data_IF_135944399442
#
_entry.id   IF_135944399442
#
_cell.length_a   1.000
_cell.length_b   1.000
_cell.length_c   1.000
_cell.angle_alpha   90.00
_cell.angle_beta   90.00
_cell.angle_gamma   90.00
#
_symmetry.space_group_name_H-M   'P 1'
#
loop_
_entity.id
_entity.type
_entity.pdbx_description
1 polymer ?
#
# COMPACT_ATOMS: atom_id res chain seq x y z
N UNK A 1 10.26 2.48 15.74
CA UNK A 1 9.10 2.96 14.60
C UNK A 1 8.84 4.19 15.28
N UNK A 2 7.54 4.40 16.12
CA UNK A 2 6.53 5.53 16.00
C UNK A 2 7.36 6.91 15.85
N UNK A 3 8.68 7.29 16.47
CA UNK A 3 9.05 8.57 16.73
C UNK A 3 10.18 9.07 15.41
N UNK A 4 10.09 7.81 14.60
CA UNK A 4 10.61 8.29 13.17
C UNK A 4 10.04 8.34 12.25
N UNK A 5 8.84 8.06 12.34
CA UNK A 5 7.43 8.57 11.24
C UNK A 5 6.90 10.33 11.06
N UNK A 6 6.88 10.39 10.10
CA UNK A 6 6.11 11.74 10.08
C UNK A 6 4.91 12.44 11.05
N UNK A 7 5.00 13.17 11.30
CA UNK A 7 4.53 14.12 12.15
C UNK A 7 2.82 13.92 12.34
N UNK A 8 2.80 14.27 10.79
CA UNK A 8 1.00 14.46 10.34
C UNK A 8 0.18 13.29 10.86
N UNK A 9 1.22 11.45 10.45
CA UNK A 9 0.83 10.77 10.94
C UNK A 9 0.15 10.74 12.35
N UNK A 10 0.68 11.57 13.40
CA UNK A 10 -0.61 11.90 14.66
C UNK A 10 -1.29 12.85 14.54
N UNK A 11 -1.17 14.12 13.80
CA UNK A 11 -0.97 15.50 14.21
C UNK A 11 -2.53 15.58 13.54
N UNK A 12 -2.83 14.72 12.32
CA UNK A 12 -3.31 14.66 11.14
C UNK A 12 -4.75 13.91 12.11
N UNK A 13 -4.83 13.08 13.14
CA UNK A 13 -6.38 11.88 13.30
C UNK A 13 -7.13 12.86 13.49
N UNK A 14 -7.43 13.76 13.70
CA UNK A 14 -8.33 14.51 14.24
C UNK A 14 -8.60 15.85 13.04
N UNK A 15 -8.33 15.58 12.28
CA UNK A 15 -8.74 16.54 10.51
C UNK A 15 -8.93 15.55 9.36
N UNK A 16 -9.77 15.87 8.89
CA UNK A 16 -10.49 16.04 7.89
C UNK A 16 -9.48 15.83 6.78
N UNK A 17 -9.48 14.45 6.02
CA UNK A 17 -8.45 13.80 5.20
C UNK A 17 -9.10 13.22 3.86
N UNK A 18 -8.48 13.74 2.70
CA UNK A 18 -9.32 12.38 1.59
C UNK A 18 -7.77 11.38 1.62
N UNK A 19 -8.58 10.20 1.45
CA UNK A 19 -7.51 9.06 1.23
C UNK A 19 -7.79 9.35 -0.50
N UNK A 20 -6.51 8.86 -0.90
CA UNK A 20 -5.94 8.27 -2.17
C UNK A 20 -6.26 6.68 -2.24
N UNK A 21 -6.95 6.05 -2.47
CA UNK A 21 -7.42 4.45 -3.04
C UNK A 21 -6.62 3.66 -4.20
N UNK A 22 -5.54 2.87 -4.16
CA UNK A 22 -5.26 2.27 -5.16
C UNK A 22 -5.84 0.78 -5.57
N UNK A 23 -4.88 0.38 -6.50
CA UNK A 23 -5.84 -0.79 -7.58
C UNK A 23 -6.11 -2.17 -6.38
N UNK A 24 -5.76 -2.46 -5.49
CA UNK A 24 -5.43 -3.79 -4.77
C UNK A 24 -6.09 -3.77 -3.37
N UNK A 25 -5.77 -5.37 -2.54
CA UNK A 25 -6.54 -5.38 -1.25
C UNK A 25 -5.96 -4.57 -0.31
N UNK A 26 -4.05 -4.48 -0.29
CA UNK A 26 -3.96 -3.79 0.59
C UNK A 26 -4.17 -2.35 0.80
N UNK A 27 -4.09 -1.59 -0.36
CA UNK A 27 -4.53 -0.14 -0.29
C UNK A 27 -6.14 -0.20 0.20
N UNK A 28 -6.58 -0.84 -0.25
CA UNK A 28 -7.96 -1.18 0.67
C UNK A 28 -8.36 -1.19 1.69
N UNK A 29 -7.60 -2.78 2.18
CA UNK A 29 -7.91 -2.63 3.87
C UNK A 29 -6.95 -2.12 4.68
N UNK A 30 -6.11 -1.17 4.22
CA UNK A 30 -5.53 -0.26 5.02
C UNK A 30 -6.04 0.93 4.69
N UNK A 31 -7.08 1.41 3.87
CA UNK A 31 -7.75 2.48 3.44
C UNK A 31 -9.02 2.88 4.86
N UNK A 32 -9.64 1.89 4.23
CA UNK A 32 -10.79 1.42 5.63
C UNK A 32 -10.39 0.84 7.05
N UNK A 33 -9.45 0.45 7.28
CA UNK A 33 -8.52 0.56 8.96
C UNK A 33 -8.58 1.99 9.07
N UNK A 34 -8.15 3.03 8.21
CA UNK A 34 -7.87 4.48 8.52
C UNK A 34 -8.75 5.11 8.65
N UNK A 35 -9.91 4.93 7.59
CA UNK A 35 -11.33 5.58 8.03
C UNK A 35 -11.98 4.79 9.20
N UNK A 36 -11.81 3.76 9.76
CA UNK A 36 -12.28 3.24 11.17
C UNK A 36 -11.57 4.20 12.54
N UNK A 37 -9.83 3.65 12.06
CA UNK A 37 -9.29 4.16 13.44
C UNK A 37 -9.76 5.94 13.60
N UNK A 38 -9.96 6.92 12.69
CA UNK A 38 -10.12 8.14 12.68
C UNK A 38 -11.60 8.56 12.81
N UNK A 39 -12.75 7.29 13.24
CA UNK A 39 -13.86 7.65 13.36
C UNK A 39 -14.18 8.06 12.25
N UNK A 40 -13.98 7.97 10.82
CA UNK A 40 -14.45 8.26 9.17
C UNK A 40 -14.07 9.93 9.25
N UNK A 41 -13.22 10.40 10.53
CA UNK A 41 -12.54 12.07 9.39
C UNK A 41 -11.77 11.62 8.00
N UNK A 42 -10.95 10.67 8.46
CA UNK A 42 -10.46 10.22 6.63
C UNK A 42 -11.34 9.14 6.14
N UNK A 43 -11.38 9.65 4.65
CA UNK A 43 -12.29 9.37 3.75
C UNK A 43 -11.73 8.87 2.33
N UNK A 44 -12.00 7.36 1.98
CA UNK A 44 -11.64 7.79 0.33
C UNK A 44 -12.72 8.60 -0.21
N UNK A 45 -12.03 9.29 -1.00
CA UNK A 45 -12.75 10.21 -2.13
C UNK A 45 -11.80 9.94 -3.21
N UNK A 46 -10.36 9.47 -3.25
CA UNK A 46 -9.71 9.35 -4.65
C UNK A 46 -9.55 8.42 -5.21
N UNK A 47 -9.35 7.41 -5.85
CA UNK A 47 -8.88 6.53 -6.46
C UNK A 47 -7.60 6.84 -7.65
N UNK A 48 -6.35 5.66 -7.49
CA UNK A 48 -5.40 6.24 -8.21
C UNK A 48 -5.04 4.37 -8.67
N UNK A 49 -5.27 4.14 -10.17
CA UNK A 49 -5.04 3.17 -10.73
C UNK A 49 -3.45 3.28 -11.46
N UNK A 50 -2.89 3.65 -11.23
CA UNK A 50 -1.75 3.66 -12.05
C UNK A 50 -1.69 4.66 -12.93
N UNK A 51 -2.47 4.74 -13.76
CA UNK A 51 -2.56 5.17 -15.26
C UNK A 51 -3.46 6.55 -15.21
N UNK A 52 -4.61 6.97 -14.27
CA UNK A 52 -5.35 7.69 -14.07
C UNK A 52 -6.01 7.92 -12.48
N UNK A 53 -6.42 8.94 -12.27
CA UNK A 53 -6.35 9.92 -10.74
C UNK A 53 -8.46 10.05 -11.10
N UNK A 54 -9.11 10.11 -10.35
CA UNK A 54 -10.31 10.10 -9.92
C UNK A 54 -10.93 10.22 -8.85
N UNK A 55 -12.08 11.13 -8.72
CA UNK A 55 -11.89 11.74 -7.44
C UNK A 55 -13.73 11.67 -7.17
N UNK A 56 -14.51 11.41 -5.87
CA UNK A 56 -15.73 11.31 -6.18
C UNK A 56 -16.23 12.50 -5.85
N UNK A 57 -15.66 13.68 -4.59
CA UNK A 57 -16.50 14.73 -4.17
C UNK A 57 -15.17 15.49 -4.26
N UNK A 58 -15.12 17.18 -4.64
CA UNK A 58 -14.68 17.99 -4.04
C UNK A 58 -14.11 18.73 -2.79
N UNK A 59 -13.39 18.28 -2.54
CA UNK A 59 -13.35 18.79 -1.07
C UNK A 59 -12.20 19.98 -0.56
N UNK A 60 -11.97 20.42 0.69
CA UNK A 60 -11.45 21.45 0.76
C UNK A 60 -9.99 20.14 1.29
N UNK A 61 -10.26 19.15 2.42
CA UNK A 61 -9.20 18.34 2.81
C UNK A 61 -8.13 18.13 2.26
N UNK A 62 -6.91 17.80 2.98
CA UNK A 62 -5.37 17.53 2.34
C UNK A 62 -5.57 16.09 2.15
N UNK A 63 -5.09 15.45 0.89
CA UNK A 63 -5.22 14.23 0.37
C UNK A 63 -3.83 13.27 1.25
N UNK A 64 -4.37 11.60 1.61
CA UNK A 64 -3.11 10.91 2.14
C UNK A 64 -3.00 9.55 0.97
N UNK A 65 -2.16 9.31 0.32
CA UNK A 65 -2.02 8.03 -0.51
C UNK A 65 -1.63 6.93 0.44
N UNK A 66 -2.85 6.05 -0.03
CA UNK A 66 -2.22 4.68 0.70
C UNK A 66 -2.09 3.35 -0.10
N UNK A 67 -0.41 3.21 0.13
CA UNK A 67 -0.27 1.97 -0.88
C UNK A 67 0.23 2.50 -2.27
N UNK A 68 0.63 4.03 -2.03
CA UNK A 68 1.39 4.37 -2.94
C UNK A 68 2.50 5.37 -2.72
N UNK A 69 3.93 5.42 -3.92
CA UNK A 69 5.17 5.72 -3.51
C UNK A 69 5.10 7.14 -4.72
N UNK A 70 3.52 8.06 -4.48
CA UNK A 70 3.62 9.03 -4.53
C UNK A 70 4.97 10.11 -4.57
N UNK A 71 5.10 10.51 -5.37
CA UNK A 71 6.81 11.92 -5.37
C UNK A 71 6.06 12.97 -5.10
N UNK A 72 7.14 14.36 -4.96
CA UNK A 72 6.37 15.87 -4.26
C UNK A 72 6.28 15.90 -3.01
N UNK A 73 6.31 15.16 -2.00
CA UNK A 73 5.68 15.50 -0.52
C UNK A 73 4.53 15.52 -0.37
N UNK A 74 3.99 14.54 -1.58
CA UNK A 74 2.90 14.32 -0.90
C UNK A 74 2.41 13.05 0.39
N UNK A 75 1.61 13.48 1.39
CA UNK A 75 1.81 12.44 2.69
C UNK A 75 1.34 10.95 1.82
N UNK A 76 1.94 10.24 2.42
CA UNK A 76 1.52 8.71 1.98
C UNK A 76 2.23 7.58 3.29
N UNK A 77 1.03 6.93 3.22
CA UNK A 77 1.40 5.37 3.69
C UNK A 77 1.24 4.25 3.02
N UNK A 78 3.18 4.25 2.82
CA UNK A 78 3.63 3.21 1.52
C UNK A 78 4.68 2.54 2.25
N UNK A 79 4.90 1.00 1.78
CA UNK A 79 5.67 -0.25 2.22
C UNK A 79 6.48 -0.16 0.88
N UNK A 80 6.68 0.68 -0.48
CA UNK A 80 7.59 0.39 -1.43
C UNK A 80 9.10 1.19 -1.39
N UNK A 81 10.08 1.27 -1.78
CA UNK A 81 11.15 1.45 -1.80
C UNK A 81 11.30 2.77 -3.13
N UNK A 82 11.12 3.87 -2.33
CA UNK A 82 11.10 4.94 -3.27
C UNK A 82 12.26 6.17 -2.67
N UNK A 83 12.55 7.10 -2.93
CA UNK A 83 13.78 8.36 -2.59
C UNK A 83 13.21 9.60 -2.88
N UNK A 84 11.69 9.90 -3.15
CA UNK A 84 11.73 11.16 -3.62
C UNK A 84 10.34 11.74 -3.15
N UNK A 85 10.25 11.20 -1.70
CA UNK A 85 8.99 11.95 -0.37
C UNK A 85 9.28 11.91 0.91
N UNK A 86 9.54 13.08 1.53
CA UNK A 86 10.03 13.02 3.04
C UNK A 86 8.64 12.93 3.83
N UNK A 87 7.60 13.05 3.09
CA UNK A 87 6.07 13.28 3.65
C UNK A 87 5.63 11.89 3.55
N UNK A 88 6.12 10.96 2.91
CA UNK A 88 6.04 9.15 3.44
C UNK A 88 6.35 8.64 4.95
N UNK A 89 5.39 8.04 5.34
CA UNK A 89 5.44 7.22 6.57
C UNK A 89 5.70 5.95 6.02
N UNK A 90 6.81 5.46 5.61
CA UNK A 90 7.33 4.37 5.15
C UNK A 90 8.75 3.82 5.86
N UNK A 91 9.05 2.38 6.40
CA UNK A 91 9.59 1.89 7.36
C UNK A 91 11.40 1.94 6.23
N UNK A 92 11.18 1.69 5.05
CA UNK A 92 12.46 1.40 4.24
C UNK A 92 13.27 2.74 4.05
N UNK A 93 12.28 3.86 3.87
CA UNK A 93 13.08 5.13 4.05
C UNK A 93 13.34 5.47 5.77
N UNK A 94 12.87 5.08 6.55
CA UNK A 94 13.12 5.44 8.14
C UNK A 94 14.66 4.76 8.39
N UNK A 95 14.72 3.35 8.19
CA UNK A 95 15.49 2.60 8.05
C UNK A 95 17.06 3.10 7.14
N UNK A 96 16.44 4.17 6.13
CA UNK A 96 17.78 4.43 5.42
C UNK A 96 18.08 3.21 4.65
N UNK A 97 17.15 2.22 4.14
CA UNK A 97 17.28 1.29 3.17
C UNK A 97 17.31 2.46 1.47
N UNK A 98 18.52 1.80 0.49
CA UNK A 98 18.57 1.92 -0.32
C UNK A 98 18.72 1.14 -1.42
N UNK A 99 19.77 1.34 -2.90
CA UNK A 99 20.05 0.53 -3.05
C UNK A 99 21.03 -0.69 -2.80
N UNK A 100 21.88 0.09 -2.03
CA UNK A 100 23.40 -0.91 -1.29
C UNK A 100 22.90 -2.42 -0.54
N UNK A 101 21.76 -1.64 0.36
CA UNK A 101 21.28 -2.69 1.32
C UNK A 101 19.55 -3.17 1.01
N UNK A 102 19.31 -2.81 -0.18
CA UNK A 102 17.87 -3.40 -0.85
C UNK A 102 17.93 -4.80 -0.16
N UNK A 103 18.24 -5.60 -0.06
CA UNK A 103 18.04 -6.85 0.47
C UNK A 103 17.34 -7.44 2.16
N UNK A 104 17.79 -5.48 2.91
CA UNK A 104 17.22 -5.47 4.07
C UNK A 104 15.33 -4.42 4.18
N UNK A 105 15.23 -4.64 3.07
CA UNK A 105 14.02 -3.93 3.07
C UNK A 105 12.86 -4.70 4.14
N UNK A 106 11.93 -3.42 4.43
CA UNK A 106 10.67 -3.79 5.22
C UNK A 106 9.74 -4.62 3.63
N UNK A 107 9.55 -6.05 4.23
CA UNK A 107 8.84 -7.21 3.01
C UNK A 107 7.16 -7.32 3.37
N UNK A 108 6.99 -6.37 4.32
CA UNK A 108 5.41 -6.62 4.49
C UNK A 108 4.61 -5.30 3.71
N UNK A 109 3.44 -5.43 3.80
CA UNK A 109 2.31 -4.76 3.19
C UNK A 109 2.13 -3.66 4.13
N UNK A 110 1.41 -2.76 3.44
CA UNK A 110 0.86 -0.94 3.97
C UNK A 110 0.25 -1.46 5.15
N UNK A 111 -0.90 -2.48 5.28
CA UNK A 111 -1.66 -2.76 6.23
C UNK A 111 -1.12 -3.13 7.42
N UNK A 112 -0.06 -4.36 7.09
CA UNK A 112 0.76 -3.92 8.38
C UNK A 112 1.75 -3.14 8.89
N UNK A 113 2.09 -2.47 8.16
CA UNK A 113 2.50 -1.27 8.84
C UNK A 113 2.06 -0.41 9.36
N UNK A 114 0.91 0.09 9.27
CA UNK A 114 -0.43 1.00 9.53
C UNK A 114 -0.97 0.48 11.13
N UNK A 115 -1.00 -0.77 10.77
CA UNK A 115 -1.64 -1.66 12.06
C UNK A 115 -0.43 -1.73 13.61
N UNK A 116 0.74 -2.03 12.77
CA UNK A 116 2.14 -2.06 14.10
C UNK A 116 2.41 -0.73 14.48
N UNK A 117 2.03 0.83 12.99
CA UNK A 117 2.32 1.96 13.60
C UNK A 117 1.49 2.42 14.87
N UNK A 118 0.07 2.07 14.36
CA UNK A 118 -1.45 2.45 15.33
C UNK A 118 -1.41 1.66 16.51
N UNK A 119 -0.46 0.55 16.87
CA UNK A 119 -0.76 -0.29 17.91
C UNK A 119 -2.64 -1.30 17.89
N UNK A 120 -2.48 -0.94 16.53
CA UNK A 120 -4.20 -2.11 16.47
C UNK A 120 -3.65 -3.78 16.43
N UNK A 121 -4.55 -4.41 16.95
CA UNK A 121 -4.11 -5.82 17.05
C UNK A 121 -4.29 -6.32 16.17
N UNK A 122 -3.62 -7.46 15.72
CA UNK A 122 -4.26 -8.54 14.73
C UNK A 122 -5.51 -9.32 15.10
N UNK A 123 -6.18 -9.77 13.80
CA UNK A 123 -7.01 -10.38 13.60
C UNK A 123 -7.02 -11.25 14.59
N UNK A 124 -8.24 -11.54 15.01
CA UNK A 124 -8.53 -13.02 16.35
C UNK A 124 -8.44 -14.30 15.91
N UNK A 125 -8.86 -14.48 14.39
CA UNK A 125 -9.09 -16.12 13.85
C UNK A 125 -7.48 -16.24 13.24
N UNK A 126 -7.35 -17.18 13.17
CA UNK A 126 -6.06 -17.59 12.67
C UNK A 126 -6.26 -17.79 11.05
N UNK A 127 -7.42 -17.55 10.30
CA UNK A 127 -7.35 -17.44 9.08
C UNK A 127 -7.59 -16.04 8.84
N UNK A 128 -7.87 -15.07 9.51
CA UNK A 128 -7.40 -13.68 9.66
C UNK A 128 -6.11 -13.35 9.60
N UNK A 129 -4.93 -13.76 10.56
CA UNK A 129 -4.09 -13.50 10.77
C UNK A 129 -3.02 -14.10 8.66
N UNK A 130 -3.56 -15.18 8.68
CA UNK A 130 -2.93 -16.07 7.70
C UNK A 130 -3.57 -14.93 6.19
N UNK A 131 -4.42 -14.23 6.02
CA UNK A 131 -4.73 -13.36 5.63
C UNK A 131 -4.37 -12.17 5.41
N UNK A 132 -3.64 -11.57 6.47
CA UNK A 132 -2.94 -10.61 6.57
C UNK A 132 -1.32 -10.31 5.90
N UNK A 133 -1.23 -11.83 5.99
CA UNK A 133 0.17 -12.27 5.66
C UNK A 133 0.55 -12.79 4.54
N UNK A 134 -0.79 -13.04 3.73
CA UNK A 134 -1.07 -13.39 2.39
C UNK A 134 -1.19 -11.64 1.24
N UNK A 135 -1.69 -10.65 1.67
CA UNK A 135 -1.51 -9.44 1.41
C UNK A 135 -0.05 -8.98 1.20
N UNK A 136 -0.39 -8.43 -0.16
CA UNK A 136 0.78 -8.19 -0.46
C UNK A 136 2.15 -9.23 -0.47
N UNK A 137 1.65 -10.64 -0.74
CA UNK A 137 2.59 -11.75 -0.53
C UNK A 137 3.84 -11.49 0.47
N UNK A 138 3.28 -11.08 1.56
CA UNK A 138 4.05 -10.65 2.76
C UNK A 138 4.70 -12.04 3.17
N UNK A 139 4.14 -13.01 3.61
CA UNK A 139 4.93 -14.06 3.92
C UNK A 139 5.94 -14.44 3.10
N UNK A 140 6.33 -14.39 1.96
CA UNK A 140 7.41 -14.51 0.92
C UNK A 140 8.63 -14.95 1.45
N UNK A 141 8.78 -13.69 2.76
CA UNK A 141 10.17 -13.22 2.42
C UNK A 141 10.63 -14.52 3.63
N UNK A 142 9.73 -15.26 4.43
CA UNK A 142 10.08 -16.08 5.31
C UNK A 142 10.56 -17.37 4.72
N UNK A 143 9.96 -17.89 3.82
CA UNK A 143 10.33 -19.42 2.89
C UNK A 143 11.47 -19.05 1.68
N UNK A 144 12.30 -18.00 2.01
CA UNK A 144 13.51 -18.58 1.05
C UNK A 144 14.32 -19.12 2.14
N UNK A 145 15.27 -19.79 0.79
CA UNK A 145 16.56 -20.99 1.69
C UNK A 145 17.59 -19.91 1.82
N UNK A 146 18.00 -18.95 1.63
CA UNK A 146 18.87 -17.56 2.46
C UNK A 146 18.31 -17.21 4.42
N UNK A 147 19.33 -18.55 4.70
CA UNK A 147 19.06 -17.80 6.14
C UNK A 147 19.61 -16.53 6.61
N UNK A 148 20.35 -15.59 6.38
CA UNK A 148 20.52 -13.96 6.32
C UNK A 148 19.02 -13.31 6.04
N UNK A 149 18.43 -13.32 4.51
CA UNK A 149 17.20 -12.87 4.44
C UNK A 149 15.84 -13.39 5.15
N UNK A 150 15.67 -14.63 5.42
CA UNK A 150 14.90 -14.95 6.84
C UNK A 150 15.32 -14.66 7.83
N UNK A 151 16.20 -14.32 8.58
CA UNK A 151 16.64 -13.48 9.46
C UNK A 151 16.37 -12.23 9.75
N UNK A 152 16.65 -11.19 8.26
CA UNK A 152 15.90 -10.00 8.47
C UNK A 152 13.99 -10.17 8.85
N UNK A 153 14.11 -10.91 7.73
CA UNK A 153 11.97 -11.24 7.97
C UNK A 153 12.02 -11.52 9.31
N UNK A 154 12.55 -12.25 9.88
CA UNK A 154 12.02 -12.55 11.97
C UNK A 154 12.52 -11.06 12.73
N UNK A 155 13.13 -10.64 11.93
CA UNK A 155 13.77 -9.36 12.92
C UNK A 155 12.76 -8.29 12.71
N UNK A 156 11.94 -7.68 11.52
CA UNK A 156 10.75 -7.45 11.30
C UNK A 156 9.90 -7.07 11.70
N UNK A 157 9.60 -8.76 11.48
CA UNK A 157 7.72 -8.79 12.47
C UNK A 157 8.60 -8.73 14.29
N UNK A 158 9.76 -9.32 14.61
CA UNK A 158 9.98 -9.07 16.41
C UNK A 158 10.16 -7.09 16.57
N UNK A 159 10.73 -6.49 15.45
CA UNK A 159 10.58 -4.76 15.54
C UNK A 159 8.58 -4.61 15.55
N UNK A 160 7.99 -5.35 15.10
CA UNK A 160 6.46 -4.87 14.90
C UNK A 160 5.74 -5.43 16.26
N UNK A 161 6.23 -5.92 16.66
CA UNK A 161 6.02 -7.03 17.69
C UNK A 161 4.37 -8.11 17.32
N UNK A 162 4.85 -8.53 16.15
CA UNK A 162 4.12 -9.67 15.63
C UNK A 162 4.81 -11.14 15.63
N UNK A 163 5.36 -11.55 16.78
CA UNK A 163 6.13 -12.27 16.75
C UNK A 163 5.12 -13.77 16.37
N UNK A 164 3.92 -14.03 17.03
CA UNK A 164 2.93 -14.60 16.97
C UNK A 164 2.65 -14.94 15.58
N UNK A 165 3.07 -14.58 14.11
CA UNK A 165 3.25 -14.86 12.44
C UNK A 165 4.16 -15.89 12.67
N UNK A 166 5.43 -15.63 13.29
CA UNK A 166 5.66 -16.74 13.03
C UNK A 166 5.75 -18.01 13.69
N UNK A 167 5.01 -18.21 14.45
CA UNK A 167 4.03 -19.65 14.81
C UNK A 167 3.27 -19.67 13.68
N UNK A 168 2.66 -19.15 13.01
CA UNK A 168 1.71 -19.66 11.88
C UNK A 168 2.60 -19.44 10.21
N UNK A 169 3.63 -19.25 10.05
CA UNK A 169 4.69 -18.92 9.19
C UNK A 169 5.01 -20.70 9.35
N UNK A 170 5.88 -21.26 10.67
CA UNK A 170 5.91 -22.68 10.94
C UNK A 170 5.12 -23.14 10.58
N UNK A 171 3.72 -23.15 10.83
CA UNK A 171 2.47 -23.98 10.72
C UNK A 171 2.21 -24.53 9.11
N UNK A 172 2.52 -23.41 8.11
CA UNK A 172 2.00 -23.77 6.46
C UNK A 172 3.64 -23.12 5.86
N UNK A 173 3.39 -24.12 4.78
CA UNK A 173 4.13 -24.05 3.87
C UNK A 173 3.69 -22.72 2.68
N UNK A 174 4.81 -22.61 1.95
CA UNK A 174 4.42 -21.66 0.86
C UNK A 174 3.28 -21.81 -0.37
N UNK A 175 2.76 -22.42 -0.54
CA UNK A 175 2.11 -22.96 -1.54
C UNK A 175 0.56 -22.91 -0.66
N UNK A 176 0.43 -23.24 0.42
CA UNK A 176 -0.88 -22.60 1.47
C UNK A 176 -1.26 -21.31 1.09
N UNK A 177 -0.16 -20.21 1.41
CA UNK A 177 -0.40 -18.99 1.17
C UNK A 177 -0.66 -18.82 -0.07
N UNK A 178 -0.23 -19.02 -1.45
CA UNK A 178 -0.83 -18.51 -2.68
C UNK A 178 -2.09 -19.32 -2.47
N UNK A 179 -2.52 -20.67 -2.28
CA UNK A 179 -3.85 -21.41 -2.34
C UNK A 179 -4.44 -20.01 -1.58
N UNK A 180 -4.42 -19.66 -0.83
CA UNK A 180 -5.39 -18.62 0.17
C UNK A 180 -5.26 -17.49 -0.53
N UNK A 181 -4.08 -16.99 -1.27
CA UNK A 181 -4.37 -15.42 -2.04
C UNK A 181 -5.45 -15.74 -3.32
N UNK A 182 -5.38 -17.12 -3.74
CA UNK A 182 -6.62 -17.54 -5.14
C UNK A 182 -7.69 -17.77 -4.19
N UNK A 183 -7.87 -18.52 -3.07
CA UNK A 183 -9.13 -18.68 -2.99
C UNK A 183 -10.16 -17.26 -2.31
N UNK A 184 -9.29 -16.12 -1.97
CA UNK A 184 -10.00 -14.99 -1.32
C UNK A 184 -9.71 -13.83 -2.41
N UNK A 185 -9.66 -14.43 -3.61
CA UNK A 185 -9.27 -13.19 -5.00
C UNK A 185 -8.27 -11.95 -4.17
N UNK A 186 -7.77 -12.36 -3.45
CA UNK A 186 -6.63 -11.35 -3.01
C UNK A 186 -5.34 -10.12 -3.56
N UNK A 187 -5.02 -11.43 -4.77
CA UNK A 187 -4.04 -10.55 -5.83
C UNK A 187 -5.23 -9.72 -7.04
N UNK A 188 -6.80 -9.86 -6.92
CA UNK A 188 -7.49 -9.25 -7.48
C UNK A 188 -7.33 -8.11 -7.85
N UNK A 189 -7.57 -7.18 -9.08
CA UNK A 189 -7.19 -5.58 -9.56
C UNK A 189 -8.27 -5.31 -8.36
N UNK A 190 -9.01 -3.79 -8.17
CA UNK A 190 -9.66 -2.87 -7.90
C UNK A 190 -9.56 -2.52 -9.09
N UNK A 191 -10.81 -2.21 -10.32
CA UNK A 191 -11.20 -1.15 -11.52
C UNK A 191 -12.24 -0.70 -11.57
N UNK A 192 -12.30 0.59 -12.04
CA UNK A 192 -13.50 1.72 -12.04
C UNK A 192 -13.94 1.52 -13.42
N UNK A 193 -16.05 1.02 -13.01
CA UNK A 193 -16.79 0.62 -14.53
C UNK A 193 -16.61 1.79 -15.46
N UNK A 194 -17.39 1.88 -16.53
CA UNK A 194 -18.07 2.63 -16.92
C UNK A 194 -18.75 3.97 -16.79
N UNK A 195 -19.82 3.52 -15.50
CA UNK A 195 -20.52 4.55 -15.03
C UNK A 195 -19.49 4.99 -13.54
N UNK A 196 -18.41 4.95 -13.42
CA UNK A 196 -17.37 5.44 -12.16
C UNK A 196 -17.58 5.16 -11.21
N UNK A 197 -18.20 3.39 -10.67
CA UNK A 197 -18.12 2.36 -9.38
C UNK A 197 -16.81 1.90 -9.63
N UNK A 198 -16.18 1.55 -8.26
CA UNK A 198 -15.48 0.42 -8.36
C UNK A 198 -16.24 -0.88 -8.57
N UNK A 199 -15.40 -1.76 -8.56
CA UNK A 199 -15.40 -3.03 -8.88
C UNK A 199 -14.38 -3.97 -8.70
N UNK A 200 -14.18 -5.29 -8.42
CA UNK A 200 -13.38 -6.49 -8.15
C UNK A 200 -13.94 -7.32 -8.17
N UNK A 201 -13.05 -8.30 -8.08
CA UNK A 201 -13.48 -10.44 -7.76
C UNK A 201 -12.55 -10.61 -6.39
N UNK A 202 -12.61 -9.60 -5.87
CA UNK A 202 -12.01 -10.06 -4.56
C UNK A 202 -13.28 -10.57 -3.41
N UNK A 203 -13.00 -11.92 -2.98
CA UNK A 203 -13.91 -12.54 -2.41
C UNK A 203 -14.82 -11.54 -0.67
N UNK A 204 -14.92 -10.57 -0.70
CA UNK A 204 -15.17 -9.98 0.70
C UNK A 204 -16.28 -10.25 1.55
N UNK A 205 -16.67 -11.27 0.98
CA UNK A 205 -18.34 -12.12 1.71
C UNK A 205 -17.10 -13.26 2.94
N UNK A 206 -16.63 -13.35 1.84
CA UNK A 206 -15.82 -14.95 2.77
C UNK A 206 -14.52 -13.94 3.60
N UNK A 207 -13.82 -13.43 3.14
CA UNK A 207 -12.89 -12.53 4.06
C UNK A 207 -13.21 -11.88 5.24
N UNK A 208 -14.70 -11.12 5.21
CA UNK A 208 -15.58 -10.17 6.16
C UNK A 208 -15.87 -10.57 7.33
N UNK A 209 -15.79 -12.24 7.70
CA UNK A 209 -15.93 -13.23 9.00
C UNK A 209 -14.61 -12.85 9.89
N UNK A 210 -13.73 -12.88 9.45
CA UNK A 210 -12.22 -13.00 10.02
C UNK A 210 -11.81 -11.33 10.50
N UNK A 211 -12.22 -10.10 10.30
CA UNK A 211 -12.40 -8.83 10.49
C UNK A 211 -13.60 -8.18 11.69
N UNK A 212 -12.85 -7.33 12.24
CA UNK A 212 -13.95 -6.64 13.27
C UNK A 212 -14.28 -5.16 12.45
N UNK A 213 -13.76 -4.98 11.48
CA UNK A 213 -14.48 -3.85 10.39
C UNK A 213 -15.11 -4.12 9.00
N UNK A 214 -15.89 -3.28 8.85
CA UNK A 214 -16.72 -3.71 7.53
C UNK A 214 -15.90 -3.50 6.17
N UNK A 215 -15.70 -4.74 5.55
CA UNK A 215 -14.84 -4.71 4.81
C UNK A 215 -15.54 -4.77 2.88
N UNK A 216 -14.98 -3.54 2.16
CA UNK A 216 -15.59 -3.50 0.61
C UNK A 216 -15.81 -2.88 0.27
N UNK A 217 -15.82 -1.88 -1.15
CA UNK A 217 -15.80 -0.92 -1.96
C UNK A 217 -16.86 0.04 -1.49
N UNK A 218 -16.17 1.24 -1.67
CA UNK A 218 -16.80 2.51 -1.07
C UNK A 218 -17.92 2.50 -2.43
N UNK A 219 -19.10 2.89 -2.40
CA UNK A 219 -20.34 3.04 -2.96
C UNK A 219 -20.25 3.95 -3.84
N UNK A 220 -19.84 4.94 -3.59
CA UNK A 220 -19.59 6.47 -4.16
C UNK A 220 -19.48 6.13 -5.63
N UNK A 221 -19.86 6.94 -6.78
CA UNK A 221 -19.37 7.62 -7.53
C UNK A 221 -17.74 8.60 -7.99
N UNK A 222 -16.84 7.91 -8.49
CA UNK A 222 -15.71 8.41 -8.87
C UNK A 222 -15.63 9.06 -10.22
N UNK A 223 -15.62 10.29 -10.94
CA UNK A 223 -15.29 11.13 -11.16
C UNK A 223 -13.90 11.50 -12.02
N UNK A 224 -13.49 10.58 -13.53
CA UNK A 224 -12.29 11.17 -14.35
C UNK A 224 -11.88 12.63 -13.69
N UNK A 225 -10.44 12.24 -13.59
CA UNK A 225 -9.82 13.72 -13.33
C UNK A 225 -8.62 13.74 -14.26
N UNK A 226 -7.67 12.61 -14.59
CA UNK A 226 -6.26 12.81 -15.64
C UNK A 226 -6.16 11.63 -15.47
N UNK A 227 -5.42 11.42 -16.55
CA UNK A 227 -4.40 10.14 -17.06
C UNK A 227 -3.35 10.48 -17.08
N UNK A 228 -2.28 9.29 -17.00
CA UNK A 228 -0.70 9.55 -17.22
C UNK A 228 -0.15 8.46 -17.97
N UNK A 229 1.26 8.67 -17.83
CA UNK A 229 1.99 8.04 -18.56
C UNK A 229 2.53 6.77 -17.55
N UNK A 230 3.17 5.63 -18.39
CA UNK A 230 3.75 4.79 -17.28
C UNK A 230 4.79 3.95 -17.60
N UNK A 231 5.57 3.85 -16.93
CA UNK A 231 6.49 3.13 -17.60
C UNK A 231 7.63 2.15 -16.38
N UNK A 232 8.49 0.95 -17.05
CA UNK A 232 9.40 -0.18 -15.59
C UNK A 232 10.39 -0.25 -16.77
N UNK A 233 11.44 -0.34 -16.09
CA UNK A 233 12.45 -0.30 -16.62
C UNK A 233 13.88 -1.10 -15.15
N UNK A 234 14.61 -1.18 -16.46
CA UNK A 234 15.80 -1.69 -15.19
C UNK A 234 16.79 -0.36 -15.12
N UNK A 235 17.08 -0.55 -13.83
CA UNK A 235 17.54 1.09 -13.86
C UNK A 235 19.26 1.13 -14.33
N UNK A 236 19.40 2.33 -14.75
CA UNK A 236 20.52 2.54 -15.92
C UNK A 236 20.24 2.27 -17.20
N UNK A 237 18.89 1.59 -17.78
CA UNK A 237 18.47 1.33 -19.15
C UNK A 237 18.57 2.40 -20.04
N UNK A 238 17.36 3.17 -19.20
CA UNK A 238 16.76 4.70 -20.12
C UNK A 238 16.75 5.95 -18.60
N UNK A 239 16.57 6.88 -19.38
CA UNK A 239 16.63 8.07 -17.78
C UNK A 239 15.17 7.63 -17.42
N UNK A 240 15.13 8.37 -16.19
CA UNK A 240 13.93 8.22 -15.78
C UNK A 240 13.65 9.70 -15.97
N UNK A 241 11.95 10.44 -15.85
CA UNK A 241 11.75 11.34 -16.19
C UNK A 241 11.94 12.63 -14.52
N UNK A 242 12.07 13.76 -14.99
CA UNK A 242 12.69 14.46 -13.76
C UNK A 242 11.46 14.66 -12.46
N UNK A 243 11.76 15.30 -11.50
CA UNK A 243 11.18 14.96 -10.30
C UNK A 243 9.82 15.91 -10.44
N UNK A 244 10.42 16.85 -11.28
CA UNK A 244 9.07 17.63 -11.64
C UNK A 244 7.56 16.98 -12.57
N UNK A 245 8.11 16.24 -12.83
CA UNK A 245 7.07 15.35 -13.86
C UNK A 245 6.76 13.89 -13.36
N UNK A 246 7.20 13.19 -12.42
CA UNK A 246 7.17 12.26 -11.55
C UNK A 246 6.08 12.75 -10.92
N UNK A 247 4.64 11.30 -11.05
CA UNK A 247 3.41 11.06 -9.82
C UNK A 247 3.84 10.52 -8.90
N UNK A 248 4.03 9.20 -9.02
CA UNK A 248 4.59 8.38 -8.57
C UNK A 248 6.01 7.41 -8.72
N UNK A 249 6.67 6.92 -8.05
CA UNK A 249 7.89 6.31 -8.45
C UNK A 249 8.25 4.79 -7.35
N UNK A 250 8.28 3.66 -8.43
CA UNK A 250 8.80 2.44 -6.72
C UNK A 250 10.35 1.80 -7.30
N UNK A 251 11.37 1.69 -6.84
CA UNK A 251 11.72 0.55 -7.12
C UNK A 251 11.00 -0.61 -6.92
N UNK A 252 11.15 -1.66 -7.94
CA UNK A 252 10.53 -3.08 -7.57
C UNK A 252 12.00 -3.87 -7.64
N UNK A 253 11.86 -5.36 -7.10
CA UNK A 253 12.84 -5.34 -7.09
C UNK A 253 14.55 -4.90 -6.99
N UNK A 254 15.98 -5.76 -6.72
CA UNK A 254 16.93 -4.68 -6.71
C UNK A 254 17.31 -3.76 -7.63
N UNK A 255 16.60 -4.13 -9.04
CA UNK A 255 17.17 -3.23 -9.91
C UNK A 255 15.89 -2.81 -11.05
N UNK A 256 15.19 -3.18 -10.52
CA UNK A 256 13.76 -2.37 -11.56
C UNK A 256 13.39 -1.11 -10.70
N UNK A 257 12.41 -0.32 -12.06
CA UNK A 257 12.05 1.01 -11.24
C UNK A 257 11.23 0.95 -12.21
N UNK A 258 9.46 1.05 -11.47
CA UNK A 258 8.31 1.04 -11.66
C UNK A 258 7.62 3.08 -11.74
N UNK A 259 7.16 3.43 -12.99
CA UNK A 259 6.99 5.30 -12.19
C UNK A 259 5.50 5.63 -13.19
N UNK A 260 5.06 6.74 -12.73
CA UNK A 260 3.98 7.29 -13.20
C UNK A 260 4.35 8.63 -13.75
N UNK A 261 3.75 9.10 -14.49
CA UNK A 261 4.44 10.92 -15.41
C UNK A 261 3.61 11.72 -16.29
N UNK A 262 3.83 12.64 -15.99
CA UNK A 262 3.40 13.80 -16.69
C UNK A 262 4.21 14.00 -18.15
N UNK A 263 3.55 14.00 -19.36
CA UNK A 263 4.30 14.50 -20.45
C UNK A 263 4.05 16.01 -20.05
N UNK A 264 4.90 17.08 -21.50
CA UNK A 264 4.50 18.38 -21.33
C UNK A 264 3.59 18.68 -22.10
N UNK A 265 3.12 18.12 -23.13
CA UNK A 265 1.77 18.26 -24.03
C UNK A 265 0.82 17.53 -23.29
N UNK A 266 0.01 19.10 -23.04
CA UNK A 266 -1.17 19.23 -22.68
C UNK A 266 -1.41 20.82 -22.92
N UNK A 267 -0.54 21.47 -23.98
CA UNK A 267 -1.04 23.01 -24.78
C UNK A 267 -2.47 22.46 -25.85
N UNK A 268 -3.60 22.15 -25.30
CA UNK A 268 -4.45 21.93 -26.40
C UNK A 268 -5.92 21.89 -25.53
N UNK A 269 -6.30 22.27 -25.67
CA UNK A 269 -8.03 22.73 -25.97
C UNK A 269 -8.62 24.22 -25.30
N UNK A 270 -8.59 25.18 -26.10
CA UNK A 270 -9.75 26.47 -25.90
C UNK A 270 -10.78 26.32 -25.45
#
# INVERSE_FOLDING_TARGET
MKEKMPDWCIKDLKLERDLILTNDIDSLMSSILLEVMTNYLWRINYFYDFTSIYRANKTKSATIGVDAAFTKNVRTFDNHYTIHNKASANMNRIKGIGIHNYCEKYPFSTLMLIMAYYDIPLPKTQIGKEIILATDSAFKGFYTTNKRFKQIYIDWLEDMGYTCLIDILNQRDKDYFYKLQDDYGLNEKIEIDEQGYLHTKINFKDIQPHFDFKIGLPQQRFIYIQTFQTDAHKVGVKPIPSKDKLISLAYTYKDWVCYTYKDDEEQGAD
#
